data_IF_711814261781
#
_entry.id   IF_711814261781
#
_cell.length_a   1.000
_cell.length_b   1.000
_cell.length_c   1.000
_cell.angle_alpha   90.00
_cell.angle_beta   90.00
_cell.angle_gamma   90.00
#
_symmetry.space_group_name_H-M   'P 1'
#
loop_
_entity.id
_entity.type
_entity.pdbx_description
1 polymer ?
#
# COMPACT_ATOMS: atom_id res chain seq x y z
N UNK A 1 -46.94 32.94 36.09
CA UNK A 1 -45.67 33.26 35.95
C UNK A 1 -44.65 32.15 36.27
N UNK A 2 -44.50 31.04 35.82
CA UNK A 2 -43.82 30.00 36.50
C UNK A 2 -43.61 28.88 35.17
N UNK A 3 -43.81 28.75 33.92
CA UNK A 3 -43.32 27.97 32.87
C UNK A 3 -42.79 28.41 31.56
N UNK A 4 -42.09 29.74 31.94
CA UNK A 4 -40.76 29.90 30.53
C UNK A 4 -39.25 29.85 31.39
N UNK A 5 -39.23 29.22 32.20
CA UNK A 5 -38.04 29.24 32.97
C UNK A 5 -37.36 28.30 32.95
N UNK A 6 -38.13 26.81 32.52
CA UNK A 6 -37.68 25.41 32.35
C UNK A 6 -37.59 24.92 30.86
N UNK A 7 -37.95 25.45 29.98
CA UNK A 7 -37.43 25.46 28.72
C UNK A 7 -35.92 25.87 28.43
N UNK A 8 -35.78 26.60 29.23
CA UNK A 8 -34.33 27.06 29.17
C UNK A 8 -33.04 25.93 29.72
N UNK A 9 -33.88 25.50 31.05
CA UNK A 9 -32.76 24.95 31.83
C UNK A 9 -32.67 23.32 31.01
N UNK A 10 -33.95 22.88 30.21
CA UNK A 10 -33.73 21.34 29.68
C UNK A 10 -33.08 21.30 27.88
N UNK A 11 -33.08 22.75 27.45
CA UNK A 11 -32.39 22.85 26.58
C UNK A 11 -30.57 23.09 26.11
N UNK A 12 -30.30 23.85 27.41
CA UNK A 12 -29.21 23.54 27.65
C UNK A 12 -28.53 22.98 28.14
N UNK A 13 -29.22 21.46 29.18
CA UNK A 13 -28.39 20.48 29.33
C UNK A 13 -28.39 19.43 28.54
N UNK A 14 -29.22 19.61 27.35
CA UNK A 14 -29.48 18.43 26.30
C UNK A 14 -28.40 19.15 25.53
N UNK A 15 -27.84 20.41 24.80
CA UNK A 15 -26.75 20.79 24.32
C UNK A 15 -25.69 20.77 24.98
N UNK A 16 -25.09 20.45 26.24
CA UNK A 16 -24.06 20.28 26.97
C UNK A 16 -23.66 18.63 26.61
N UNK A 17 -24.63 17.95 27.05
CA UNK A 17 -24.83 16.62 26.70
C UNK A 17 -24.24 16.00 25.49
N UNK A 18 -24.69 16.73 24.53
CA UNK A 18 -24.33 16.67 23.21
C UNK A 18 -22.86 16.80 22.58
N UNK A 19 -22.79 17.82 22.97
CA UNK A 19 -21.14 18.35 23.06
C UNK A 19 -20.39 17.52 24.05
N UNK A 20 -20.82 17.34 25.38
CA UNK A 20 -19.77 16.00 25.79
C UNK A 20 -20.00 14.77 25.04
N UNK A 21 -20.72 14.18 24.55
CA UNK A 21 -20.59 13.14 23.92
C UNK A 21 -19.79 12.89 22.76
N UNK A 22 -20.08 14.13 21.92
CA UNK A 22 -19.23 14.44 20.58
C UNK A 22 -17.59 14.68 21.00
N UNK A 23 -17.51 15.27 22.27
CA UNK A 23 -16.12 15.09 22.76
C UNK A 23 -15.07 13.83 23.15
N UNK A 24 -16.10 12.65 23.54
CA UNK A 24 -15.78 11.59 23.94
C UNK A 24 -16.01 10.61 22.66
N UNK A 25 -16.71 11.45 21.94
CA UNK A 25 -16.81 10.29 20.53
C UNK A 25 -15.76 10.39 19.63
N UNK A 26 -14.61 11.29 19.07
CA UNK A 26 -13.82 11.79 18.22
C UNK A 26 -12.55 11.22 18.63
N UNK A 27 -11.54 10.25 18.06
CA UNK A 27 -11.41 9.18 17.12
C UNK A 27 -10.89 8.00 17.88
N UNK A 28 -11.16 6.83 18.33
CA UNK A 28 -10.49 5.38 18.51
C UNK A 28 -9.85 5.23 17.31
N UNK A 29 -10.56 5.33 16.33
CA UNK A 29 -10.24 4.98 15.05
C UNK A 29 -8.87 5.02 14.29
N UNK A 30 -8.32 6.59 15.01
CA UNK A 30 -7.09 6.95 14.36
C UNK A 30 -5.73 6.26 15.07
N UNK A 31 -5.86 5.98 16.39
CA UNK A 31 -5.10 4.91 17.00
C UNK A 31 -4.91 3.11 16.47
N UNK A 32 -6.51 2.89 15.64
CA UNK A 32 -6.79 1.14 15.43
C UNK A 32 -5.67 1.73 14.03
N UNK A 33 -5.64 2.77 13.60
CA UNK A 33 -5.10 2.40 11.75
C UNK A 33 -3.20 2.46 12.15
N UNK A 34 -2.93 2.73 13.29
CA UNK A 34 -1.16 2.66 13.61
C UNK A 34 -0.78 1.30 14.12
N UNK A 35 -1.92 0.09 14.16
CA UNK A 35 -1.02 -1.20 14.86
C UNK A 35 -1.02 -1.40 13.96
N UNK A 36 -1.41 -2.01 12.89
CA UNK A 36 -0.75 -3.10 11.96
C UNK A 36 0.05 -2.43 10.95
N UNK A 37 0.54 -1.62 10.77
CA UNK A 37 2.04 -0.75 10.37
C UNK A 37 2.70 -1.27 11.45
N UNK A 38 2.54 -0.73 12.67
CA UNK A 38 3.77 -1.33 13.47
C UNK A 38 3.98 -2.40 13.82
N UNK A 39 3.03 -3.44 13.68
CA UNK A 39 3.19 -4.91 13.60
C UNK A 39 4.09 -5.35 12.27
N UNK A 40 3.77 -4.87 10.84
CA UNK A 40 4.92 -4.65 9.78
C UNK A 40 6.30 -4.55 10.02
N UNK A 41 6.41 -3.32 10.55
CA UNK A 41 7.64 -2.87 10.64
C UNK A 41 8.42 -3.80 11.77
N UNK A 42 7.88 -4.38 12.45
CA UNK A 42 7.87 -5.79 13.90
C UNK A 42 8.83 -6.65 13.40
N UNK A 43 7.99 -7.13 12.04
CA UNK A 43 7.84 -8.08 10.91
C UNK A 43 8.94 -8.12 10.29
N UNK A 44 9.66 -6.69 9.69
CA UNK A 44 10.76 -6.32 9.17
C UNK A 44 11.92 -6.73 9.97
N UNK A 45 11.84 -5.49 11.61
CA UNK A 45 12.52 -5.98 12.12
C UNK A 45 13.42 -7.66 12.94
N UNK A 46 12.41 -8.39 12.53
CA UNK A 46 12.52 -9.74 12.91
C UNK A 46 13.76 -10.44 11.97
N UNK A 47 13.47 -9.97 10.49
CA UNK A 47 13.81 -10.65 9.56
C UNK A 47 15.22 -10.22 8.94
N UNK A 48 15.21 -8.50 9.09
CA UNK A 48 16.21 -7.62 8.95
C UNK A 48 16.53 -6.62 10.29
N UNK A 49 17.39 -7.27 11.51
CA UNK A 49 17.33 -6.35 12.54
C UNK A 49 18.38 -5.23 12.45
N UNK A 50 19.19 -4.85 11.62
CA UNK A 50 19.95 -4.10 11.58
C UNK A 50 19.20 -2.58 10.61
N UNK A 51 17.95 -3.46 9.87
CA UNK A 51 17.47 -2.03 9.04
C UNK A 51 16.77 -0.92 10.36
N UNK A 52 16.61 -0.16 9.84
CA UNK A 52 15.39 1.19 10.09
C UNK A 52 13.75 0.97 9.42
N UNK A 53 13.25 0.61 9.25
CA UNK A 53 12.27 0.17 8.49
C UNK A 53 11.69 1.29 8.09
N UNK A 54 11.38 1.97 8.92
CA UNK A 54 10.58 3.55 8.77
C UNK A 54 11.42 4.51 7.60
N UNK A 55 12.52 4.28 7.65
CA UNK A 55 13.67 5.22 7.13
C UNK A 55 13.82 4.90 6.01
N UNK A 56 14.35 3.37 5.63
CA UNK A 56 14.83 2.50 5.00
C UNK A 56 14.11 2.37 3.54
N UNK A 57 12.73 1.54 4.33
CA UNK A 57 11.44 1.38 3.52
C UNK A 57 10.34 2.27 3.13
N UNK A 58 10.18 3.23 3.68
CA UNK A 58 8.93 3.78 3.93
C UNK A 58 8.16 5.08 2.32
N UNK A 59 9.91 5.35 1.88
CA UNK A 59 9.87 6.16 0.86
C UNK A 59 10.91 5.90 0.20
N UNK A 60 10.84 4.63 -0.23
CA UNK A 60 11.84 3.97 -1.51
C UNK A 60 11.56 3.55 -2.79
N UNK A 61 12.11 4.06 -3.86
CA UNK A 61 11.96 3.30 -5.07
C UNK A 61 10.19 3.69 -5.49
N UNK A 62 9.75 3.03 -6.10
CA UNK A 62 8.47 3.67 -7.26
C UNK A 62 7.22 2.87 -6.59
N UNK A 63 7.14 2.32 -5.54
CA UNK A 63 5.88 1.66 -4.87
C UNK A 63 6.38 0.94 -3.06
N UNK A 64 7.66 1.44 -2.81
CA UNK A 64 8.01 1.25 -0.95
C UNK A 64 7.35 2.89 -0.92
N UNK A 65 6.06 2.66 -0.53
CA UNK A 65 5.29 4.20 0.10
C UNK A 65 4.03 4.06 0.09
N UNK A 66 3.28 5.51 0.15
CA UNK A 66 2.01 5.81 -0.35
C UNK A 66 1.49 5.39 -1.93
N UNK A 67 1.29 4.97 -2.59
CA UNK A 67 0.45 5.10 -4.21
C UNK A 67 1.15 3.62 -4.81
N UNK A 68 2.34 4.61 -5.85
CA UNK A 68 3.03 3.53 -6.76
C UNK A 68 2.92 3.51 -7.88
N UNK A 69 3.44 3.88 -9.44
CA UNK A 69 3.40 3.76 -10.79
C UNK A 69 5.08 3.48 -11.23
N UNK A 70 4.41 2.59 -12.69
CA UNK A 70 5.70 2.53 -13.28
C UNK A 70 6.05 1.07 -13.16
N UNK A 71 7.09 0.90 -13.01
CA UNK A 71 7.99 -0.54 -12.89
C UNK A 71 9.08 -0.46 -11.90
N UNK A 72 9.22 -1.25 -10.94
CA UNK A 72 9.93 -1.77 -9.58
C UNK A 72 11.84 -1.36 -10.06
N UNK A 73 11.86 -0.33 -9.60
CA UNK A 73 13.67 0.25 -10.24
C UNK A 73 14.52 -1.10 -9.76
N UNK A 74 14.35 -1.92 -8.56
CA UNK A 74 15.05 -2.81 -8.11
C UNK A 74 14.19 -4.15 -7.46
N UNK A 75 14.95 -5.22 -6.52
CA UNK A 75 14.39 -6.02 -5.99
C UNK A 75 13.38 -5.90 -4.74
N UNK A 76 14.16 -4.74 -4.39
CA UNK A 76 13.60 -4.48 -2.90
C UNK A 76 12.16 -3.86 -3.32
N UNK A 77 12.08 -2.75 -4.05
CA UNK A 77 11.27 -1.99 -5.25
C UNK A 77 10.30 -2.68 -5.48
N UNK A 78 10.67 -4.12 -6.13
CA UNK A 78 9.47 -5.30 -6.55
C UNK A 78 8.95 -5.80 -5.13
N UNK A 79 9.78 -6.15 -3.93
CA UNK A 79 9.33 -6.66 -2.95
C UNK A 79 7.58 -5.41 -2.51
N UNK A 80 7.62 -4.46 -2.40
CA UNK A 80 7.21 -3.65 -2.11
C UNK A 80 5.93 -3.72 -3.71
N UNK A 81 5.97 -3.71 -4.92
CA UNK A 81 5.12 -3.70 -5.61
C UNK A 81 4.14 -5.13 -5.58
N UNK A 82 4.48 -6.35 -5.02
CA UNK A 82 4.07 -7.43 -4.76
C UNK A 82 3.26 -7.14 -3.74
N UNK A 83 3.57 -6.38 -1.95
CA UNK A 83 3.47 -6.31 -1.29
C UNK A 83 1.67 -5.25 -1.30
N UNK A 84 1.78 -4.25 -2.17
CA UNK A 84 0.61 -3.29 -2.71
C UNK A 84 -0.51 -4.27 -3.30
N UNK A 85 -0.15 -5.42 -4.20
CA UNK A 85 -0.42 -6.10 -4.85
C UNK A 85 -1.67 -7.24 -4.20
N UNK A 86 -0.80 -7.53 -2.93
CA UNK A 86 -1.45 -8.30 -1.95
C UNK A 86 -2.55 -7.62 -1.27
N UNK A 87 -1.97 -6.17 -0.52
CA UNK A 87 -3.14 -5.34 0.24
C UNK A 87 -4.09 -4.93 -1.13
N UNK A 88 -4.55 -5.06 -2.14
CA UNK A 88 -5.17 -4.40 -3.07
C UNK A 88 -6.20 -5.83 -3.29
N UNK A 89 -5.86 -6.93 -3.21
CA UNK A 89 -6.37 -8.27 -3.07
C UNK A 89 -7.13 -8.36 -1.60
N UNK A 90 -6.30 -7.73 -0.58
CA UNK A 90 -7.12 -7.73 0.64
C UNK A 90 -8.13 -6.68 0.81
N UNK A 91 -8.34 -6.01 0.35
CA UNK A 91 -8.92 -4.96 0.26
C UNK A 91 -10.47 -5.14 -0.61
N UNK A 92 -10.45 -6.10 -1.36
CA UNK A 92 -10.96 -6.59 -2.28
C UNK A 92 -12.06 -7.51 -1.67
N UNK A 93 -11.09 -8.48 -1.16
CA UNK A 93 -12.24 -9.59 -0.43
C UNK A 93 -12.61 -9.31 0.71
N UNK A 94 -11.77 -8.71 1.85
CA UNK A 94 -12.46 -8.36 3.19
C UNK A 94 -12.62 -6.50 3.36
N UNK A 95 -13.50 -6.35 2.38
CA UNK A 95 -14.43 -4.93 2.31
C UNK A 95 -15.37 -4.77 3.49
N UNK A 96 -15.14 -4.98 5.13
CA UNK A 96 -16.55 -5.08 5.88
C UNK A 96 -15.91 -3.57 5.80
N UNK A 97 -16.71 -2.92 7.14
CA UNK A 97 -16.27 -1.65 7.45
C UNK A 97 -15.57 -1.87 8.50
N UNK A 98 -15.08 -2.89 8.99
CA UNK A 98 -13.98 -3.48 10.04
C UNK A 98 -13.01 -4.18 10.03
N UNK A 99 -13.01 -4.49 8.43
CA UNK A 99 -11.80 -5.36 7.95
C UNK A 99 -11.07 -3.95 6.96
N UNK A 100 -9.63 -3.60 7.54
CA UNK A 100 -8.80 -3.26 6.83
C UNK A 100 -7.92 -3.10 6.94
N UNK A 101 -6.78 -3.72 5.98
CA UNK A 101 -5.62 -4.27 6.05
C UNK A 101 -4.67 -3.28 6.60
N UNK A 102 -4.82 -1.65 6.53
CA UNK A 102 -4.30 -0.86 6.94
C UNK A 102 -4.63 -0.81 8.30
N UNK A 103 -5.44 -1.30 9.27
CA UNK A 103 -5.74 -1.16 10.75
C UNK A 103 -6.33 -2.44 11.45
N UNK A 104 -6.13 -3.75 11.08
CA UNK A 104 -6.78 -4.74 11.16
C UNK A 104 -4.72 -5.45 11.82
N UNK A 105 -5.31 -5.59 13.17
CA UNK A 105 -4.26 -6.50 13.96
C UNK A 105 -4.19 -7.72 13.98
N UNK A 106 -3.48 -8.69 13.49
CA UNK A 106 -3.00 -9.85 13.40
C UNK A 106 -1.96 -10.63 14.37
N UNK A 107 -2.07 -11.64 14.69
CA UNK A 107 -1.54 -12.66 15.70
C UNK A 107 -0.41 -13.04 14.92
N UNK A 108 1.17 -13.20 15.13
CA UNK A 108 2.28 -13.73 14.53
C UNK A 108 3.01 -13.17 15.59
N UNK A 109 3.92 -15.03 15.49
CA UNK A 109 5.00 -15.44 16.03
C UNK A 109 6.60 -14.57 15.35
N UNK A 110 7.76 -14.36 15.93
CA UNK A 110 9.26 -13.53 15.51
C UNK A 110 9.81 -15.05 16.67
N UNK A 111 10.47 -16.12 15.75
CA UNK A 111 11.90 -16.21 15.87
C UNK A 111 12.62 -15.99 15.80
N UNK A 112 13.78 -14.95 16.66
CA UNK A 112 14.48 -13.41 16.18
C UNK A 112 15.94 -14.64 16.03
N UNK A 113 16.24 -15.74 16.27
CA UNK A 113 17.21 -16.35 16.27
C UNK A 113 16.99 -17.11 15.05
N UNK A 114 15.97 -17.44 14.48
CA UNK A 114 15.95 -17.86 12.74
C UNK A 114 15.56 -17.20 12.00
N UNK A 115 15.27 -15.94 12.52
CA UNK A 115 14.81 -14.64 11.68
C UNK A 115 13.41 -15.14 10.97
N UNK A 116 12.64 -15.94 11.50
CA UNK A 116 11.70 -15.91 10.68
C UNK A 116 10.41 -16.15 11.42
N UNK A 117 9.48 -15.84 10.98
CA UNK A 117 8.02 -15.16 11.02
C UNK A 117 7.21 -16.21 10.95
N UNK A 118 5.79 -16.58 11.64
CA UNK A 118 5.28 -17.55 11.59
C UNK A 118 3.45 -16.87 12.34
N UNK A 119 2.35 -16.46 10.99
CA UNK A 119 0.94 -16.39 11.08
C UNK A 119 0.80 -17.67 12.21
N UNK A 120 -0.22 -16.64 12.89
CA UNK A 120 -0.74 -17.87 14.26
C UNK A 120 -2.22 -18.63 13.26
N UNK A 121 -2.51 -19.51 13.82
CA UNK A 121 -4.11 -19.61 13.04
C UNK A 121 -4.91 -19.43 14.33
N UNK A 122 -4.88 -18.02 15.25
CA UNK A 122 -5.62 -17.76 15.97
C UNK A 122 -6.14 -16.73 14.66
N UNK A 123 -5.77 -16.36 13.98
CA UNK A 123 -6.37 -15.32 13.26
C UNK A 123 -7.84 -15.76 12.20
N UNK A 124 -8.48 -15.01 11.72
CA UNK A 124 -9.40 -15.03 11.26
C UNK A 124 -8.82 -14.76 9.76
N UNK A 125 -9.90 -14.99 8.58
CA UNK A 125 -9.54 -15.06 7.12
C UNK A 125 -8.48 -13.86 6.84
N UNK A 126 -9.55 -12.53 7.33
CA UNK A 126 -8.65 -11.01 6.45
C UNK A 126 -7.52 -10.78 7.55
N UNK A 127 -7.41 -10.98 8.83
CA UNK A 127 -6.19 -11.02 9.51
C UNK A 127 -4.65 -11.65 8.88
N UNK A 128 -5.66 -13.32 9.22
CA UNK A 128 -4.62 -14.01 8.16
C UNK A 128 -4.00 -13.78 7.04
N UNK A 129 -4.90 -13.03 6.04
CA UNK A 129 -4.19 -12.86 4.81
C UNK A 129 -3.22 -11.50 4.62
N UNK A 130 -3.37 -10.53 5.44
CA UNK A 130 -2.64 -9.27 5.79
C UNK A 130 -1.28 -9.90 6.44
N UNK A 131 -1.36 -10.65 7.27
CA UNK A 131 -0.14 -11.15 7.96
C UNK A 131 0.86 -12.01 7.15
N UNK A 132 -0.40 -12.60 6.19
CA UNK A 132 0.72 -13.53 5.13
C UNK A 132 1.26 -12.10 4.24
N UNK A 133 0.86 -11.29 3.62
CA UNK A 133 0.93 -10.25 3.07
C UNK A 133 2.43 -9.54 3.98
N UNK A 134 2.22 -9.26 4.97
CA UNK A 134 3.33 -8.84 5.52
C UNK A 134 4.67 -9.40 5.86
N UNK A 135 4.02 -10.57 6.20
CA UNK A 135 5.27 -11.67 6.44
C UNK A 135 6.52 -11.53 5.24
N UNK A 136 5.08 -11.88 3.96
CA UNK A 136 6.13 -12.33 2.13
C UNK A 136 7.19 -10.94 2.58
N UNK A 137 6.42 -9.50 2.66
CA UNK A 137 7.07 -8.53 2.31
C UNK A 137 8.54 -8.59 3.10
N UNK A 138 8.42 -8.81 4.42
CA UNK A 138 9.49 -8.56 5.53
C UNK A 138 10.73 -9.91 4.93
N UNK A 139 10.16 -10.50 4.31
CA UNK A 139 11.16 -11.73 4.41
C UNK A 139 11.74 -11.44 2.85
N UNK A 140 11.42 -10.82 1.87
CA UNK A 140 12.11 -10.27 0.61
C UNK A 140 12.86 -9.09 0.93
N UNK A 141 11.88 -8.11 1.58
CA UNK A 141 13.28 -7.41 2.21
C UNK A 141 14.41 -7.58 2.60
N UNK A 142 14.22 -8.93 3.45
CA UNK A 142 15.86 -9.35 4.13
C UNK A 142 16.19 -10.46 2.96
N UNK A 143 15.74 -10.29 1.62
CA UNK A 143 17.02 -11.07 0.85
C UNK A 143 17.18 -10.14 -0.59
N UNK A 144 16.71 -8.53 -0.34
CA UNK A 144 17.06 -8.03 -1.08
C UNK A 144 18.39 -6.63 -0.47
N UNK A 145 19.30 -6.54 -2.03
CA UNK A 145 20.03 -5.70 -1.59
C UNK A 145 19.40 -3.99 -1.45
N UNK A 146 20.29 -3.28 -0.20
CA UNK A 146 19.32 -1.94 -0.24
C UNK A 146 20.32 -0.96 -1.17
N UNK A 147 19.79 -0.05 -1.35
CA UNK A 147 20.16 1.44 -2.38
C UNK A 147 19.81 2.41 -2.49
N UNK A 148 21.04 2.89 -1.76
CA UNK A 148 20.65 4.43 -1.00
C UNK A 148 20.18 5.37 -2.15
N UNK A 149 20.33 5.30 -3.39
CA UNK A 149 20.07 5.98 -4.56
C UNK A 149 18.73 5.99 -5.01
N UNK A 150 17.90 5.05 -4.32
CA UNK A 150 16.40 4.59 -5.11
C UNK A 150 15.65 5.51 -3.80
N UNK A 151 16.41 5.61 -2.82
CA UNK A 151 15.60 6.64 -1.24
C UNK A 151 15.01 7.93 -2.69
N UNK A 152 13.86 8.26 -1.91
CA UNK A 152 13.04 9.59 -1.89
C UNK A 152 12.74 9.65 -3.88
N UNK A 153 12.84 8.82 -4.28
CA UNK A 153 12.90 8.30 -5.74
C UNK A 153 11.53 9.28 -6.28
N UNK A 154 12.44 10.59 -7.39
CA UNK A 154 11.23 11.69 -7.77
C UNK A 154 9.98 10.33 -8.59
N UNK A 155 8.84 10.76 -8.43
CA UNK A 155 7.85 10.41 -9.11
C UNK A 155 7.97 10.18 -10.80
N UNK A 156 8.32 10.97 -11.18
CA UNK A 156 8.82 11.44 -12.98
C UNK A 156 9.85 10.16 -13.16
N UNK A 157 10.53 9.68 -12.45
CA UNK A 157 11.62 8.56 -12.84
C UNK A 157 10.56 7.28 -12.77
N UNK A 158 10.06 6.85 -11.77
CA UNK A 158 8.69 5.71 -11.88
C UNK A 158 7.85 6.13 -13.37
N UNK A 159 7.76 7.14 -13.81
CA UNK A 159 6.41 7.23 -14.94
C UNK A 159 7.11 7.70 -16.40
N UNK A 160 8.91 7.75 -16.35
CA UNK A 160 9.35 7.79 -17.32
C UNK A 160 9.60 6.59 -18.12
N UNK A 161 9.51 5.22 -17.30
CA UNK A 161 9.98 3.55 -18.03
C UNK A 161 8.90 3.65 -18.75
N UNK A 162 7.65 4.01 -18.02
CA UNK A 162 6.65 3.02 -18.67
C UNK A 162 6.17 4.43 -20.78
N UNK A 163 6.77 5.41 -20.28
CA UNK A 163 7.05 6.20 -21.69
C UNK A 163 8.07 5.90 -22.59
N UNK A 164 9.00 5.34 -22.31
CA UNK A 164 10.43 4.75 -22.83
C UNK A 164 9.81 3.80 -23.56
N UNK A 165 9.01 2.47 -22.81
CA UNK A 165 8.35 1.54 -23.71
C UNK A 165 7.00 1.58 -24.63
N UNK A 166 6.12 3.19 -24.27
CA UNK A 166 5.57 3.18 -25.15
C UNK A 166 5.77 3.99 -26.47
N UNK A 167 7.21 4.85 -26.00
CA UNK A 167 7.81 5.35 -27.66
C UNK A 167 8.15 4.30 -28.07
N UNK A 168 8.77 3.15 -28.04
CA UNK A 168 8.89 2.00 -28.59
C UNK A 168 8.11 1.72 -29.16
N UNK A 169 6.84 1.18 -29.12
CA UNK A 169 6.16 0.55 -29.54
C UNK A 169 4.98 1.76 -30.67
N UNK A 170 5.18 3.09 -30.64
CA UNK A 170 4.75 4.00 -30.89
C UNK A 170 5.43 4.28 -32.61
N UNK A 171 7.04 3.74 -32.17
CA UNK A 171 7.67 3.82 -33.21
C UNK A 171 8.04 2.38 -34.30
N UNK A 172 7.58 1.49 -33.57
CA UNK A 172 7.54 0.00 -34.06
C UNK A 172 6.21 -0.16 -35.02
N UNK A 173 5.29 0.93 -34.48
CA UNK A 173 3.91 0.76 -35.23
C UNK A 173 3.79 1.87 -36.62
N UNK A 174 4.84 2.79 -36.10
CA UNK A 174 4.70 3.76 -37.33
C UNK A 174 5.76 2.62 -38.34
N UNK A 175 6.94 2.12 -38.36
CA UNK A 175 7.54 1.26 -39.48
C UNK A 175 6.81 0.35 -40.46
N UNK A 176 6.06 -0.69 -38.69
CA UNK A 176 5.38 -1.69 -39.92
C UNK A 176 4.05 -0.98 -40.84
N UNK A 177 3.59 -0.09 -40.40
CA UNK A 177 2.71 0.86 -41.37
C UNK A 177 3.10 1.20 -42.47
N UNK A 178 4.58 1.87 -42.58
CA UNK A 178 5.30 2.61 -43.49
C UNK A 178 5.69 1.52 -44.34
N UNK A 179 6.60 0.11 -43.46
CA UNK A 179 6.45 -0.95 -44.67
C UNK A 179 5.54 -1.45 -45.65
N UNK A 180 3.93 -1.88 -44.99
CA UNK A 180 2.90 -2.16 -45.17
C UNK A 180 2.48 -1.23 -46.55
N UNK A 181 2.79 0.25 -46.14
CA UNK A 181 2.37 1.27 -47.38
C UNK A 181 3.11 1.19 -48.60
N UNK A 182 4.47 0.52 -48.53
CA UNK A 182 5.71 0.62 -49.40
C UNK A 182 5.50 -0.83 -50.26
N UNK A 183 5.12 -1.62 -49.29
CA UNK A 183 4.69 -2.77 -50.27
C UNK A 183 3.40 -2.96 -50.71
N UNK A 184 2.24 -2.61 -50.38
CA UNK A 184 1.25 -2.18 -51.17
C UNK A 184 1.79 -1.02 -52.34
N UNK A 185 2.27 -0.57 -52.27
CA UNK A 185 2.61 0.33 -53.29
C UNK A 185 3.45 0.01 -54.65
N UNK A 186 4.01 -1.60 -54.17
CA UNK A 186 5.11 -1.90 -55.17
C UNK A 186 4.10 -3.33 -56.12
N UNK A 187 2.98 -3.39 -56.08
CA UNK A 187 2.15 -4.63 -56.62
C UNK A 187 1.68 -3.29 -57.63
N UNK A 188 2.50 -3.63 -59.31
CA UNK A 188 2.20 -3.15 -60.38
C UNK A 188 1.07 -4.02 -60.84
N UNK A 189 0.02 -2.94 -60.61
CA UNK A 189 -0.97 -3.04 -61.56
C UNK A 189 -0.84 -3.52 -62.85
N UNK A 190 -0.68 -4.98 -62.97
CA UNK A 190 -0.89 -6.10 -64.43
C UNK A 190 -2.08 -5.98 -65.07
N UNK A 191 -1.63 -5.43 -66.46
CA UNK A 191 -2.72 -4.70 -67.35
C UNK A 191 -3.10 -6.42 -67.84
#
# INVERSE_FOLDING_TARGET
>A
MQKEEDFGYWSGMAVYLTLLILTVTLPTSHLYSVKSLLQFNNMIKCTLPDSSPLLDFADYGCFCGLGGTGTPVDQLDQCCFTHDSCYGKVQAYCSSLFDNPYTNTYDYKCDKNNKTITCLDSNDECDMLVCRCDKSAAECFAQSNYNVSNNHLASSVCSSASREMSSFLTALTAFTVTLTLLYSNKIPCNK
#
